data_IF_484843180614
#
_entry.id   IF_484843180614
#
_cell.length_a   1.000
_cell.length_b   1.000
_cell.length_c   1.000
_cell.angle_alpha   90.00
_cell.angle_beta   90.00
_cell.angle_gamma   90.00
#
_symmetry.space_group_name_H-M   'P 1'
#
loop_
_entity.id
_entity.type
_entity.pdbx_description
1 polymer ?
#
# COMPACT_ATOMS: atom_id res chain seq x y z
N UNK A 1 -15.98 -22.68 7.50
CA UNK A 1 -15.62 -21.42 6.98
C UNK A 1 -17.14 -21.48 5.99
N UNK A 2 -17.67 -19.92 5.87
CA UNK A 2 -18.60 -19.32 5.15
C UNK A 2 -17.60 -19.16 4.13
N UNK A 3 -18.35 -19.32 2.87
CA UNK A 3 -18.11 -19.39 1.33
C UNK A 3 -18.89 -18.62 0.36
N UNK A 4 -19.66 -17.37 1.30
CA UNK A 4 -20.36 -16.06 0.97
C UNK A 4 -18.85 -15.35 0.25
N UNK A 5 -19.23 -14.68 -0.71
CA UNK A 5 -18.14 -13.61 -1.43
C UNK A 5 -17.84 -12.42 -0.21
N UNK A 6 -18.25 -12.22 0.69
CA UNK A 6 -17.76 -11.72 2.27
C UNK A 6 -17.10 -12.14 3.07
N UNK A 7 -17.47 -13.61 2.95
CA UNK A 7 -15.73 -14.94 4.26
C UNK A 7 -15.01 -14.41 3.63
N UNK A 8 -14.65 -14.62 2.18
CA UNK A 8 -13.53 -14.56 1.47
C UNK A 8 -12.99 -13.13 1.49
N UNK A 9 -13.06 -12.07 1.48
CA UNK A 9 -12.96 -11.08 1.82
C UNK A 9 -12.33 -10.72 3.29
N UNK A 10 -13.28 -11.03 4.37
CA UNK A 10 -12.66 -10.93 5.79
C UNK A 10 -11.72 -11.83 5.81
N UNK A 11 -11.98 -12.95 5.59
CA UNK A 11 -10.60 -14.01 5.85
C UNK A 11 -9.44 -13.46 4.98
N UNK A 12 -8.71 -12.70 3.82
CA UNK A 12 -8.39 -12.02 3.33
C UNK A 12 -7.89 -10.85 4.09
N UNK A 13 -8.53 -10.44 4.29
CA UNK A 13 -7.92 -9.09 5.22
C UNK A 13 -7.58 -9.35 6.61
N UNK A 14 -8.03 -10.93 7.86
CA UNK A 14 -7.74 -10.93 8.34
C UNK A 14 -6.39 -11.75 8.41
N UNK A 15 -6.39 -12.24 7.32
CA UNK A 15 -4.51 -13.14 6.99
C UNK A 15 -3.85 -11.76 6.45
N UNK A 16 -4.12 -10.84 5.83
CA UNK A 16 -3.05 -9.81 5.83
C UNK A 16 -2.56 -9.00 6.68
N UNK A 17 -3.74 -8.62 7.91
CA UNK A 17 -3.60 -7.87 9.07
C UNK A 17 -2.91 -8.96 10.35
N UNK A 18 -2.03 -9.96 10.02
CA UNK A 18 -1.13 -10.85 10.90
C UNK A 18 -0.07 -10.16 10.56
N UNK A 19 0.54 -9.47 12.28
CA UNK A 19 1.86 -8.74 12.37
C UNK A 19 3.13 -9.16 12.04
N UNK A 20 3.20 -10.18 11.09
CA UNK A 20 4.31 -10.86 10.78
C UNK A 20 4.87 -10.70 9.13
N UNK A 21 6.04 -10.76 8.75
CA UNK A 21 6.83 -10.06 7.43
C UNK A 21 6.00 -11.17 6.62
N UNK A 22 6.22 -12.75 7.31
CA UNK A 22 5.57 -13.76 6.23
C UNK A 22 4.48 -13.48 5.85
N UNK A 23 3.09 -13.24 6.90
CA UNK A 23 1.85 -12.99 6.36
C UNK A 23 1.43 -11.87 5.73
N UNK A 24 2.63 -10.92 5.50
CA UNK A 24 2.86 -9.38 4.87
C UNK A 24 3.14 -10.09 3.55
N UNK A 25 4.16 -10.66 3.20
CA UNK A 25 4.70 -11.38 1.45
C UNK A 25 4.13 -12.00 1.10
N UNK A 26 2.95 -12.85 1.85
CA UNK A 26 2.41 -13.99 1.51
C UNK A 26 1.06 -12.77 0.80
N UNK A 27 0.58 -11.66 1.10
CA UNK A 27 -1.01 -11.08 1.29
C UNK A 27 0.09 -9.79 -0.25
N UNK A 28 1.42 -10.05 -0.21
CA UNK A 28 1.75 -8.69 -0.90
C UNK A 28 1.74 -9.54 -2.34
N UNK A 29 2.06 -10.81 -2.34
CA UNK A 29 2.10 -11.50 -3.43
C UNK A 29 1.35 -11.91 -4.18
N UNK A 30 0.20 -12.23 -3.38
CA UNK A 30 -1.35 -12.29 -4.20
C UNK A 30 -1.79 -11.16 -4.65
N UNK A 31 -1.41 -10.13 -4.38
CA UNK A 31 -1.70 -8.68 -4.69
C UNK A 31 -1.27 -7.96 -5.71
N UNK A 32 -0.15 -8.49 -5.67
CA UNK A 32 1.23 -7.84 -6.83
C UNK A 32 1.43 -8.74 -7.46
N UNK A 33 1.39 -9.77 -7.91
CA UNK A 33 2.05 -10.68 -8.43
C UNK A 33 1.02 -11.95 -9.63
N UNK A 34 0.12 -11.61 -8.88
CA UNK A 34 -1.11 -12.10 -9.35
C UNK A 34 -2.55 -11.61 -9.86
N UNK A 35 -3.20 -11.92 -10.79
CA UNK A 35 -4.19 -11.06 -11.13
C UNK A 35 -5.75 -11.64 -10.94
N UNK A 36 -5.59 -12.81 -10.48
CA UNK A 36 -6.87 -13.62 -9.88
C UNK A 36 -7.93 -13.34 -8.52
N UNK A 37 -7.29 -12.14 -8.58
CA UNK A 37 -8.01 -12.04 -6.91
C UNK A 37 -9.46 -11.45 -7.40
N UNK A 38 -11.04 -11.44 -7.04
CA UNK A 38 -11.63 -10.82 -7.37
C UNK A 38 -11.44 -9.42 -6.77
N UNK A 39 -12.35 -8.04 -7.05
CA UNK A 39 -11.62 -6.18 -6.87
C UNK A 39 -12.16 -6.32 -5.04
N UNK A 40 -12.76 -6.80 -4.47
CA UNK A 40 -13.63 -6.82 -3.25
C UNK A 40 -12.22 -6.97 -2.37
N UNK A 41 -12.29 -8.74 -2.70
CA UNK A 41 -11.05 -9.11 -1.76
C UNK A 41 -9.62 -8.46 -2.43
N UNK A 42 -9.05 -8.25 -3.24
CA UNK A 42 -7.81 -6.93 -3.40
C UNK A 42 -7.88 -5.36 -2.67
N UNK A 43 -9.46 -5.15 -2.21
CA UNK A 43 -8.77 -4.20 -1.29
C UNK A 43 -9.03 -4.57 -0.26
N UNK A 44 -9.44 -5.39 0.45
CA UNK A 44 -9.71 -6.55 1.74
C UNK A 44 -8.08 -6.27 1.89
N UNK A 45 -7.64 -7.30 1.54
CA UNK A 45 -6.35 -7.86 1.57
C UNK A 45 -5.62 -6.77 1.49
N UNK A 46 -5.81 -5.65 0.65
CA UNK A 46 -4.80 -4.64 1.09
C UNK A 46 -4.85 -3.80 2.33
N UNK A 47 -5.71 -3.41 3.09
CA UNK A 47 -6.35 -2.82 4.01
C UNK A 47 -5.71 -3.87 5.05
N UNK A 48 -5.66 -5.06 5.19
CA UNK A 48 -4.78 -6.04 5.83
C UNK A 48 -3.52 -5.58 6.46
N UNK A 49 -2.81 -5.86 4.75
CA UNK A 49 -1.63 -5.37 4.63
C UNK A 49 -1.42 -4.20 5.37
N UNK A 50 -1.75 -2.95 5.13
CA UNK A 50 -1.46 -1.86 5.95
C UNK A 50 -2.04 -1.36 7.40
N UNK A 51 -2.59 -2.66 8.29
CA UNK A 51 -3.10 -2.11 9.10
C UNK A 51 -2.29 -2.19 9.94
N UNK A 52 -2.23 -1.24 11.02
CA UNK A 52 -1.40 -0.11 12.21
C UNK A 52 -1.30 -1.01 13.14
N UNK A 53 -1.91 -2.29 13.32
CA UNK A 53 -1.01 -3.22 14.47
C UNK A 53 0.04 -3.96 13.88
N UNK A 54 0.18 -3.86 12.27
CA UNK A 54 1.31 -4.48 11.88
C UNK A 54 2.47 -3.38 11.11
N UNK A 55 2.38 -2.54 12.10
CA UNK A 55 2.96 -1.23 11.57
C UNK A 55 4.73 -1.44 11.66
N UNK A 56 5.53 -2.43 12.54
CA UNK A 56 6.93 -2.69 12.41
C UNK A 56 7.23 -2.96 11.49
N UNK A 57 6.72 -4.03 11.38
CA UNK A 57 7.48 -5.11 9.61
C UNK A 57 6.96 -4.16 8.32
N UNK A 58 6.38 -3.15 7.98
CA UNK A 58 5.78 -2.23 7.44
C UNK A 58 6.90 -1.40 6.42
N UNK A 59 8.18 -1.35 7.54
CA UNK A 59 9.59 -0.94 7.15
C UNK A 59 10.38 -1.86 5.62
N UNK A 60 10.08 -2.78 5.71
CA UNK A 60 10.55 -4.29 5.18
C UNK A 60 9.64 -4.06 3.56
N UNK A 61 8.93 -3.03 3.57
CA UNK A 61 7.82 -3.38 2.04
C UNK A 61 8.05 -2.01 1.70
N UNK A 62 8.67 -0.80 2.08
CA UNK A 62 8.98 0.57 1.52
C UNK A 62 10.17 0.58 0.47
N UNK A 63 10.52 -0.20 0.07
CA UNK A 63 11.18 -0.79 -1.55
C UNK A 63 10.49 -1.15 -1.86
N UNK A 64 9.45 -2.38 -1.77
CA UNK A 64 8.78 -3.13 -2.45
C UNK A 64 7.60 -2.40 -3.27
N UNK A 65 7.27 -1.13 -2.18
CA UNK A 65 6.06 -0.66 -3.00
C UNK A 65 6.55 0.28 -3.89
N UNK A 66 7.49 0.73 -3.79
CA UNK A 66 7.71 1.59 -4.84
C UNK A 66 8.75 1.38 -6.05
N UNK A 67 9.22 -0.32 -6.23
CA UNK A 67 9.71 -1.05 -6.83
C UNK A 67 7.84 -1.62 -7.85
N UNK A 68 6.97 -2.09 -7.18
CA UNK A 68 5.51 -2.25 -8.05
C UNK A 68 4.98 -1.18 -8.92
N UNK A 69 5.23 0.08 -8.55
CA UNK A 69 4.43 1.19 -9.19
C UNK A 69 4.18 1.44 -10.73
N UNK A 70 5.26 1.24 -11.40
CA UNK A 70 5.76 1.06 -12.82
C UNK A 70 5.01 -0.21 -13.39
N UNK A 71 5.59 -1.38 -12.86
CA UNK A 71 5.37 -2.39 -13.52
C UNK A 71 3.67 -2.54 -13.26
N UNK A 72 3.16 -2.12 -11.78
CA UNK A 72 1.67 -2.41 -11.55
C UNK A 72 0.78 -1.44 -12.57
N UNK A 73 1.04 -0.97 -12.88
CA UNK A 73 0.58 0.35 -13.98
C UNK A 73 0.66 0.23 -15.19
N UNK A 74 1.88 0.03 -15.39
CA UNK A 74 1.90 -1.15 -17.38
C UNK A 74 1.04 -2.27 -17.20
N UNK A 75 0.64 -3.24 -16.45
CA UNK A 75 -0.01 -4.25 -16.56
C UNK A 75 -1.18 -4.14 -15.86
N UNK A 76 -1.75 -3.71 -15.40
CA UNK A 76 -3.02 -4.11 -14.80
C UNK A 76 -4.27 -2.95 -15.26
N UNK A 77 -5.30 -2.70 -15.07
CA UNK A 77 -6.51 -1.64 -15.49
C UNK A 77 -6.18 -0.76 -14.22
N UNK A 78 -6.21 0.66 -15.33
CA UNK A 78 -6.06 1.67 -14.41
C UNK A 78 -7.05 1.76 -12.97
N UNK A 79 -8.43 1.27 -12.57
CA UNK A 79 -9.01 0.89 -11.67
C UNK A 79 -8.03 -0.08 -10.58
N UNK A 80 -7.43 -1.06 -11.37
CA UNK A 80 -6.87 -1.86 -10.34
C UNK A 80 -5.40 -1.66 -9.72
N UNK A 81 -4.67 -0.69 -10.29
CA UNK A 81 -3.68 -0.40 -10.24
C UNK A 81 -3.69 0.69 -9.32
N UNK A 82 -4.91 1.69 -9.63
CA UNK A 82 -4.76 2.43 -8.44
C UNK A 82 -5.79 2.16 -7.12
N UNK A 83 -6.26 0.69 -6.93
CA UNK A 83 -6.69 0.86 -5.69
C UNK A 83 -5.11 -0.30 -4.75
N UNK A 84 -4.55 -0.29 -5.96
CA UNK A 84 -3.20 -1.19 -5.46
C UNK A 84 -2.12 0.00 -4.93
N UNK A 85 -1.80 0.61 -5.90
CA UNK A 85 -0.78 2.37 -5.50
C UNK A 85 -1.47 2.98 -4.21
N UNK A 86 -2.61 2.79 -3.65
CA UNK A 86 -3.13 3.77 -2.74
C UNK A 86 -3.33 2.86 -1.63
N UNK A 87 -4.02 1.59 -1.85
CA UNK A 87 -4.36 0.43 -0.76
C UNK A 87 -2.80 0.06 -0.10
N UNK A 88 -1.93 0.01 -1.05
CA UNK A 88 -0.81 -1.18 -0.49
C UNK A 88 0.23 0.57 0.05
N UNK A 89 0.40 1.50 0.13
CA UNK A 89 1.23 2.65 0.40
C UNK A 89 0.88 2.30 2.04
N UNK A 90 2.51 2.76 2.58
CA UNK A 90 2.52 2.22 4.14
C UNK A 90 2.48 3.13 5.04
N UNK A 91 1.58 3.91 4.47
CA UNK A 91 0.44 4.77 5.32
C UNK A 91 1.12 5.19 6.90
N UNK A 92 0.78 3.97 7.69
CA UNK A 92 1.21 3.82 9.27
C UNK A 92 2.49 4.14 9.53
N UNK A 93 3.58 4.48 8.95
CA UNK A 93 4.62 4.13 9.29
C UNK A 93 4.87 5.94 9.50
N UNK A 94 4.43 6.76 8.46
CA UNK A 94 4.08 7.80 9.31
C UNK A 94 5.34 8.71 9.75
N UNK A 95 6.47 8.48 9.01
CA UNK A 95 7.91 8.81 9.34
C UNK A 95 8.48 9.51 8.39
N UNK A 96 9.78 10.15 8.68
CA UNK A 96 10.28 10.69 7.71
C UNK A 96 10.54 9.84 6.64
N UNK A 97 11.39 9.03 6.87
CA UNK A 97 11.67 7.72 6.02
C UNK A 97 10.70 7.68 4.37
N UNK A 98 9.82 7.58 5.10
CA UNK A 98 8.77 7.18 4.33
C UNK A 98 8.32 8.29 3.44
N UNK A 99 8.76 9.23 3.76
CA UNK A 99 8.11 11.05 3.15
C UNK A 99 9.51 11.04 2.48
N UNK A 100 10.66 10.70 2.87
CA UNK A 100 11.78 11.20 1.67
C UNK A 100 11.89 9.88 0.87
N UNK A 101 11.51 8.70 0.64
CA UNK A 101 11.43 7.84 -0.07
C UNK A 101 10.53 8.26 -1.34
N UNK A 102 9.60 9.06 -0.77
CA UNK A 102 8.26 9.19 -1.76
C UNK A 102 8.63 10.30 -2.59
N UNK A 103 9.03 11.21 -1.72
CA UNK A 103 9.65 12.21 -3.28
C UNK A 103 10.74 12.33 -3.56
N UNK A 104 12.12 11.19 -3.17
CA UNK A 104 12.45 10.64 -4.06
C UNK A 104 12.26 9.67 -5.44
N UNK A 105 11.59 9.02 -4.93
CA UNK A 105 10.69 8.38 -6.12
C UNK A 105 9.72 9.31 -7.44
N UNK A 106 9.28 10.13 -6.78
CA UNK A 106 8.33 11.13 -7.15
C UNK A 106 9.81 12.29 -8.22
N UNK A 107 10.68 12.70 -7.82
CA UNK A 107 11.95 13.47 -8.53
C UNK A 107 12.78 12.71 -9.40
N UNK A 108 12.91 10.93 -9.42
CA UNK A 108 13.16 10.07 -9.97
C UNK A 108 12.64 10.14 -11.67
N UNK A 109 11.38 10.02 -11.31
CA UNK A 109 9.84 9.57 -12.51
C UNK A 109 9.23 10.53 -13.01
N UNK A 110 9.93 11.49 -13.51
CA UNK A 110 9.29 12.43 -13.66
C UNK A 110 8.61 12.71 -14.89
N UNK A 111 9.26 11.34 -16.03
CA UNK A 111 8.54 11.19 -17.35
C UNK A 111 7.09 9.54 -16.73
N UNK A 112 7.21 9.51 -15.62
CA UNK A 112 5.44 8.48 -15.21
C UNK A 112 4.50 9.09 -16.08
N UNK A 113 3.78 8.43 -15.94
CA UNK A 113 2.26 8.40 -16.17
C UNK A 113 2.62 10.09 -15.19
N UNK A 114 1.42 10.68 -15.76
CA UNK A 114 0.73 12.13 -14.96
C UNK A 114 -0.26 11.34 -13.68
N UNK A 115 -1.44 10.69 -14.03
CA UNK A 115 -2.05 10.08 -13.18
C UNK A 115 -1.31 9.08 -12.12
N UNK A 116 -0.41 8.37 -12.12
CA UNK A 116 0.35 7.46 -11.37
C UNK A 116 1.54 8.34 -10.48
N UNK A 117 1.33 9.78 -10.82
CA UNK A 117 2.43 10.56 -10.50
C UNK A 117 1.63 11.62 -9.49
N UNK A 118 0.12 11.56 -9.87
CA UNK A 118 -0.59 11.80 -9.01
C UNK A 118 -1.05 11.45 -7.81
N UNK A 119 -1.31 10.02 -8.00
CA UNK A 119 -1.47 9.09 -6.95
C UNK A 119 -0.67 9.03 -6.02
N UNK A 120 0.80 9.24 -6.23
CA UNK A 120 2.28 8.74 -5.43
C UNK A 120 2.07 10.28 -4.77
N UNK A 121 1.58 11.10 -4.99
CA UNK A 121 1.64 12.51 -4.62
C UNK A 121 0.67 12.87 -3.74
N UNK A 122 -0.50 12.26 -3.79
CA UNK A 122 -1.25 12.21 -3.12
C UNK A 122 -1.25 11.46 -1.70
N UNK A 123 -0.85 10.25 -1.73
CA UNK A 123 -0.02 9.59 -0.68
C UNK A 123 1.03 10.40 0.20
N UNK A 124 1.88 11.01 -0.54
CA UNK A 124 3.20 12.25 -0.10
C UNK A 124 2.40 13.01 1.14
N UNK A 125 1.32 14.03 0.74
CA UNK A 125 0.63 15.14 1.17
C UNK A 125 -0.07 13.88 2.44
N UNK A 126 -0.60 12.83 2.60
CA UNK A 126 -1.09 12.27 3.69
C UNK A 126 0.18 12.33 4.65
N UNK A 127 0.99 11.28 4.49
CA UNK A 127 2.43 11.63 5.66
C UNK A 127 2.89 12.48 6.06
N UNK A 128 2.94 13.88 5.08
CA UNK A 128 3.38 15.08 5.56
C UNK A 128 2.12 15.43 6.48
N UNK A 129 0.89 15.48 6.12
CA UNK A 129 -0.07 15.97 7.23
C UNK A 129 0.61 15.42 8.03
N UNK A 130 0.55 13.97 8.70
CA UNK A 130 0.37 13.10 9.61
C UNK A 130 2.00 13.89 10.25
N UNK A 131 2.57 14.06 9.67
CA UNK A 131 3.85 14.09 10.54
C UNK A 131 3.85 15.46 11.54
N UNK A 132 3.21 16.74 10.82
CA UNK A 132 3.20 18.13 10.58
C UNK A 132 2.21 18.30 12.09
N UNK A 133 1.11 17.22 12.12
CA UNK A 133 0.35 16.46 13.45
C UNK A 133 0.93 16.22 14.32
N UNK A 134 1.41 15.00 14.32
CA UNK A 134 2.56 14.06 15.66
C UNK A 134 3.58 15.27 16.28
N UNK A 135 4.26 16.59 15.31
CA UNK A 135 5.34 17.56 15.92
C UNK A 135 4.36 18.27 16.72
N UNK A 136 2.91 19.05 16.68
CA UNK A 136 2.22 19.62 16.90
C UNK A 136 2.04 19.11 18.25
N UNK A 137 1.52 17.52 18.55
CA UNK A 137 0.65 16.73 19.72
C UNK A 137 2.19 16.24 20.72
N UNK A 138 3.48 16.86 20.07
CA UNK A 138 4.48 16.30 21.74
C UNK A 138 5.16 17.89 21.82
N UNK A 139 4.38 18.66 21.44
CA UNK A 139 4.61 20.20 22.42
C UNK A 139 3.66 20.56 23.28
#
# INVERSE_FOLDING_TARGET
ADNTAKGGEFAAQAKAAIPTVDAKRAAWSSLVDSSELPNTVIRSAALGLVHPAGKDVLASFVEDYFAMLLPVWADRTYQIASYLITGLYPAPLADVALRDATRAWLDAHRDAPPALRRLVSENLAGVERALSVQERDAQ
#
